data_IF_633407841093
#
_entry.id   IF_633407841093
#
_cell.length_a   1.000
_cell.length_b   1.000
_cell.length_c   1.000
_cell.angle_alpha   90.00
_cell.angle_beta   90.00
_cell.angle_gamma   90.00
#
_symmetry.space_group_name_H-M   'P 1'
#
loop_
_entity.id
_entity.type
_entity.pdbx_description
1 polymer ?
#
# COMPACT_ATOMS: atom_id res chain seq x y z
N UNK A 1 -20.42 -2.77 -26.71
CA UNK A 1 -19.57 -3.35 -25.71
C UNK A 1 -18.16 -2.00 -25.72
N UNK A 2 -19.00 -1.17 -24.64
CA UNK A 2 -17.75 0.11 -25.04
C UNK A 2 -16.51 -0.32 -24.03
N UNK A 3 -15.44 -0.69 -24.57
CA UNK A 3 -13.94 -0.86 -24.14
C UNK A 3 -13.94 0.80 -23.16
N UNK A 4 -13.80 0.86 -21.93
CA UNK A 4 -13.75 2.42 -21.20
C UNK A 4 -12.11 2.19 -21.28
N UNK A 5 -11.87 3.32 -21.97
CA UNK A 5 -10.49 4.15 -22.64
C UNK A 5 -10.07 4.37 -21.22
N UNK A 6 -9.20 3.85 -20.64
CA UNK A 6 -8.26 4.12 -19.39
C UNK A 6 -7.31 5.44 -19.68
N UNK A 7 -7.83 6.50 -19.21
CA UNK A 7 -7.60 7.88 -19.45
C UNK A 7 -6.02 7.44 -18.63
N UNK A 8 -5.12 7.67 -19.49
CA UNK A 8 -3.44 7.09 -18.77
C UNK A 8 -3.84 8.61 -18.14
N UNK A 9 -3.90 8.19 -16.48
CA UNK A 9 -3.46 9.41 -15.59
C UNK A 9 -1.99 9.58 -15.34
N UNK A 10 -1.22 10.17 -16.34
CA UNK A 10 -0.60 11.07 -15.58
C UNK A 10 -0.38 12.01 -14.36
N UNK A 11 -0.29 10.80 -13.71
CA UNK A 11 -0.24 11.77 -12.45
C UNK A 11 1.67 12.13 -11.98
N UNK A 12 1.52 13.03 -12.41
CA UNK A 12 3.19 13.42 -12.07
C UNK A 12 3.23 13.57 -10.89
N UNK A 13 4.03 12.46 -10.08
CA UNK A 13 4.50 12.36 -8.56
C UNK A 13 5.34 13.34 -8.14
N UNK A 14 5.99 14.53 -9.52
CA UNK A 14 6.79 15.06 -9.14
C UNK A 14 6.22 16.51 -8.68
N UNK A 15 6.23 16.77 -7.60
CA UNK A 15 5.84 17.74 -6.56
C UNK A 15 7.12 18.14 -6.97
N UNK A 16 7.63 19.31 -7.44
CA UNK A 16 8.84 20.61 -7.67
C UNK A 16 10.21 20.21 -6.70
N UNK A 17 11.32 19.17 -7.50
CA UNK A 17 12.44 19.71 -6.71
C UNK A 17 12.54 20.32 -6.01
N UNK A 18 12.99 19.43 -4.67
CA UNK A 18 13.95 19.46 -3.35
C UNK A 18 13.52 18.27 -3.43
N UNK A 19 15.24 17.67 -2.33
CA UNK A 19 15.01 16.44 -1.77
C UNK A 19 14.77 15.77 -0.95
N UNK A 20 13.17 16.23 -0.44
CA UNK A 20 11.78 16.08 0.57
C UNK A 20 10.60 15.05 0.04
N UNK A 21 10.84 14.43 -1.20
CA UNK A 21 9.93 13.82 -2.03
C UNK A 21 9.34 12.45 -1.41
N UNK A 22 10.65 11.73 -0.27
CA UNK A 22 10.45 10.89 0.20
C UNK A 22 9.50 11.07 1.79
N UNK A 23 9.96 12.01 2.07
CA UNK A 23 9.25 12.54 3.48
C UNK A 23 7.62 13.18 3.34
N UNK A 24 7.50 13.41 2.41
CA UNK A 24 5.79 13.79 1.98
C UNK A 24 5.01 12.65 1.57
N UNK A 25 5.42 11.62 1.43
CA UNK A 25 5.03 10.64 0.42
C UNK A 25 4.36 9.42 2.21
N UNK A 26 5.64 8.81 2.72
CA UNK A 26 5.87 8.38 4.29
C UNK A 26 4.39 9.22 5.14
N UNK A 27 4.27 10.57 4.99
CA UNK A 27 3.81 11.08 5.84
C UNK A 27 2.44 10.50 5.43
N UNK A 28 2.17 11.09 4.48
CA UNK A 28 0.46 10.99 3.53
C UNK A 28 0.00 9.09 3.57
N UNK A 29 0.99 8.16 3.21
CA UNK A 29 0.80 7.23 3.70
C UNK A 29 0.32 6.64 5.15
N UNK A 30 1.10 7.00 6.06
CA UNK A 30 0.62 7.47 7.32
C UNK A 30 -0.85 8.24 7.67
N UNK A 31 -1.13 9.19 7.16
CA UNK A 31 -2.00 9.70 7.27
C UNK A 31 -3.30 8.76 6.84
N UNK A 32 -3.38 8.43 5.55
CA UNK A 32 -4.37 7.31 4.96
C UNK A 32 -4.50 6.14 5.65
N UNK A 33 -2.94 5.54 6.69
CA UNK A 33 -3.41 4.27 7.51
C UNK A 33 -4.04 4.74 8.91
N UNK A 34 -4.35 5.95 9.31
CA UNK A 34 -4.92 6.69 10.41
C UNK A 34 -6.04 6.53 10.34
N UNK A 35 -6.82 6.87 8.87
CA UNK A 35 -8.13 7.33 8.39
C UNK A 35 -8.50 5.88 7.45
N UNK A 36 -7.48 4.78 7.60
CA UNK A 36 -7.93 3.38 7.37
C UNK A 36 -8.47 3.80 5.58
N UNK A 37 -8.16 4.70 4.54
CA UNK A 37 -8.13 4.44 3.31
C UNK A 37 -6.52 4.02 2.98
N UNK A 38 -7.38 2.99 2.16
CA UNK A 38 -6.53 2.40 1.45
C UNK A 38 -6.17 0.80 1.48
N UNK A 39 -6.57 0.42 2.95
CA UNK A 39 -5.89 0.05 3.79
C UNK A 39 -6.74 -1.89 3.53
N UNK A 40 -5.90 -2.78 2.29
CA UNK A 40 -6.03 -3.67 1.93
C UNK A 40 -5.44 -5.03 2.66
N UNK A 41 -5.24 -4.90 3.62
CA UNK A 41 -5.11 -6.10 4.94
C UNK A 41 -4.90 -5.54 6.15
N UNK A 42 -5.16 -7.07 7.06
CA UNK A 42 -5.55 -7.35 7.83
C UNK A 42 -5.25 -7.90 8.84
N UNK A 43 -4.33 -7.60 10.17
CA UNK A 43 -3.82 -8.84 11.05
C UNK A 43 -4.89 -8.50 12.28
N UNK A 44 -4.83 -10.19 12.92
CA UNK A 44 -5.43 -10.38 13.76
C UNK A 44 -3.80 -10.87 14.67
N UNK A 45 -3.67 -10.18 16.15
CA UNK A 45 -2.01 -10.30 16.84
C UNK A 45 -2.78 -10.37 17.89
N UNK A 46 -2.01 -11.02 18.73
CA UNK A 46 -1.78 -11.20 20.16
C UNK A 46 -2.89 -12.76 20.69
N UNK A 47 -3.16 -12.81 21.71
CA UNK A 47 -4.43 -13.56 22.67
C UNK A 47 -5.57 -12.65 22.51
N UNK A 48 -5.31 -11.23 22.33
CA UNK A 48 -6.42 -10.41 22.81
C UNK A 48 -7.25 -10.32 20.98
N UNK A 49 -6.87 -11.09 20.05
CA UNK A 49 -6.96 -10.82 18.60
C UNK A 49 -7.70 -9.36 18.40
N UNK A 50 -6.33 -8.58 18.34
CA UNK A 50 -6.40 -7.35 18.13
C UNK A 50 -6.21 -6.80 16.85
N UNK A 51 -6.94 -6.01 16.19
CA UNK A 51 -7.32 -5.75 14.36
C UNK A 51 -6.15 -4.91 14.00
N UNK A 52 -5.19 -5.13 13.23
CA UNK A 52 -4.20 -3.72 12.51
C UNK A 52 -4.74 -4.27 11.40
N UNK A 53 -5.35 -2.67 11.03
CA UNK A 53 -4.77 -2.56 9.30
C UNK A 53 -3.96 -1.93 8.91
N UNK A 54 -4.04 -2.35 7.56
CA UNK A 54 -2.60 -1.62 6.99
C UNK A 54 -2.54 -1.84 5.49
N UNK A 55 -1.18 -1.16 4.61
CA UNK A 55 -1.42 -1.09 3.09
C UNK A 55 -0.35 -2.46 2.89
N UNK A 56 -0.52 -3.48 2.23
CA UNK A 56 0.21 -4.52 1.52
C UNK A 56 1.00 -4.11 1.01
N UNK A 57 1.21 -2.81 0.31
CA UNK A 57 1.91 -2.23 -0.76
C UNK A 57 3.24 -1.88 0.33
N UNK A 58 3.08 -0.80 1.41
CA UNK A 58 4.01 -0.16 1.83
C UNK A 58 4.79 -1.72 2.92
N UNK A 59 4.04 -2.67 3.29
CA UNK A 59 4.49 -3.81 3.96
C UNK A 59 5.44 -4.25 3.62
N UNK A 60 5.07 -4.72 2.25
CA UNK A 60 6.04 -5.55 0.86
C UNK A 60 7.43 -4.51 0.68
N UNK A 61 7.16 -3.52 0.29
CA UNK A 61 8.19 -2.19 0.31
C UNK A 61 9.22 -2.73 1.45
N UNK A 62 8.54 -2.71 2.45
CA UNK A 62 8.94 -2.87 3.52
C UNK A 62 9.84 -3.87 3.94
N UNK A 63 9.52 -5.45 3.83
CA UNK A 63 10.02 -6.44 4.10
C UNK A 63 9.74 -7.79 2.85
N UNK A 64 10.99 -8.49 3.01
CA UNK A 64 10.95 -9.74 1.41
C UNK A 64 10.04 -10.58 2.16
N UNK A 65 9.54 -10.60 3.33
CA UNK A 65 8.78 -11.84 3.72
C UNK A 65 7.58 -11.23 3.68
N UNK A 66 7.08 -9.94 3.80
CA UNK A 66 5.81 -9.43 3.39
C UNK A 66 5.65 -9.03 1.52
N UNK A 67 6.64 -8.74 1.36
CA UNK A 67 6.57 -9.16 -0.63
C UNK A 67 6.12 -10.23 -1.10
N UNK A 68 6.62 -11.53 -0.43
CA UNK A 68 6.66 -13.04 -0.83
C UNK A 68 5.23 -13.18 -0.24
N UNK A 69 4.74 -12.84 0.88
CA UNK A 69 3.27 -12.98 1.12
C UNK A 69 2.42 -12.83 0.28
N UNK A 70 2.31 -11.24 -0.12
CA UNK A 70 1.45 -10.77 -0.72
C UNK A 70 1.60 -11.23 -2.41
N UNK A 71 3.03 -10.81 -2.97
CA UNK A 71 3.13 -11.21 -4.29
C UNK A 71 4.21 -12.50 -4.91
N UNK A 72 4.68 -13.03 -3.59
CA UNK A 72 5.50 -14.41 -4.45
C UNK A 72 4.07 -15.07 -4.57
N UNK A 73 5.31 -16.22 -5.52
CA UNK A 73 4.26 -17.47 -6.04
C UNK A 73 3.68 -18.45 -5.22
N UNK A 74 3.92 -18.06 -4.04
CA UNK A 74 2.60 -18.38 -3.17
C UNK A 74 1.63 -18.18 -2.71
N UNK A 75 1.38 -16.79 -2.93
CA UNK A 75 0.04 -15.91 -2.89
C UNK A 75 -0.51 -16.64 -3.90
N UNK A 76 -0.44 -17.02 -4.61
CA UNK A 76 -1.80 -17.70 -5.64
C UNK A 76 -2.39 -19.38 -5.62
N UNK A 77 -2.81 -19.40 -4.37
CA UNK A 77 -3.87 -20.92 -4.10
C UNK A 77 -4.84 -19.98 -4.74
N UNK A 78 -5.50 -20.86 -5.91
CA UNK A 78 -6.78 -20.33 -7.10
C UNK A 78 -8.32 -20.19 -5.92
#
# INVERSE_FOLDING_TARGET
MSEGRISELKHDYTCSASEDVGVRLAKRLTDFLKEGVGCDVKFVVGTEHEVVLAHQIVLACSSEVFATMFYGKMAQSK
#
